data_IF_195143960149
#
_entry.id   IF_195143960149
#
_cell.length_a   1.000
_cell.length_b   1.000
_cell.length_c   1.000
_cell.angle_alpha   90.00
_cell.angle_beta   90.00
_cell.angle_gamma   90.00
#
_symmetry.space_group_name_H-M   'P 1'
#
loop_
_entity.id
_entity.type
_entity.pdbx_description
1 polymer ?
#
# COMPACT_ATOMS: atom_id res chain seq x y z
N UNK A 1 -21.18 16.98 8.65
CA UNK A 1 -20.92 16.17 8.65
C UNK A 1 -19.95 15.73 8.53
N UNK A 2 -19.25 15.24 9.61
CA UNK A 2 -17.78 14.32 9.63
C UNK A 2 -17.46 13.40 8.65
N UNK A 3 -16.63 13.70 7.49
CA UNK A 3 -15.96 13.02 6.82
C UNK A 3 -15.18 11.66 7.54
N UNK A 4 -15.87 10.76 6.97
CA UNK A 4 -16.07 9.25 7.44
C UNK A 4 -14.59 9.16 7.71
N UNK A 5 -13.73 8.39 8.49
CA UNK A 5 -12.29 8.21 8.34
C UNK A 5 -11.83 7.19 7.36
N UNK A 6 -10.87 7.28 6.20
CA UNK A 6 -10.81 6.44 5.74
C UNK A 6 -9.95 5.13 6.25
N UNK A 7 -10.78 4.04 5.53
CA UNK A 7 -10.23 2.60 6.57
C UNK A 7 -9.59 1.54 4.77
N UNK A 8 -8.92 0.94 5.05
CA UNK A 8 -7.86 0.47 3.64
C UNK A 8 -7.63 -1.21 4.22
N UNK A 9 -7.62 -2.07 3.48
CA UNK A 9 -6.91 -3.30 4.07
C UNK A 9 -5.62 -3.15 4.06
N UNK A 10 -5.36 -3.98 5.11
CA UNK A 10 -3.96 -3.66 5.57
C UNK A 10 -3.50 -5.46 5.34
N UNK A 11 -2.14 -5.90 5.03
CA UNK A 11 -1.56 -6.70 5.08
C UNK A 11 -0.04 -6.31 4.80
N UNK A 12 0.86 -7.80 5.16
CA UNK A 12 2.02 -7.88 4.89
C UNK A 12 2.66 -9.27 4.44
N UNK A 13 3.37 -9.02 3.16
CA UNK A 13 3.72 -10.89 2.91
C UNK A 13 5.62 -10.35 2.09
N UNK A 14 6.07 -11.42 2.64
CA UNK A 14 7.45 -11.99 1.89
C UNK A 14 7.00 -12.79 0.89
N UNK A 15 5.76 -13.72 0.52
CA UNK A 15 5.54 -14.88 -0.46
C UNK A 15 4.90 -14.23 -1.39
N UNK A 16 3.76 -13.79 -1.65
CA UNK A 16 2.99 -13.23 -2.27
C UNK A 16 1.98 -12.35 -2.10
N UNK A 17 1.78 -11.41 -3.27
CA UNK A 17 0.03 -11.01 -2.65
C UNK A 17 -0.87 -11.45 -2.23
N UNK A 18 -1.42 -12.52 -2.89
CA UNK A 18 -2.12 -13.91 -2.30
C UNK A 18 -2.01 -13.79 -1.01
N UNK A 19 -0.76 -14.26 -0.41
CA UNK A 19 -0.89 -14.47 0.87
C UNK A 19 -1.28 -13.07 1.86
N UNK A 20 -0.22 -12.60 1.31
CA UNK A 20 -0.64 -10.81 1.96
C UNK A 20 -2.50 -10.66 1.87
N UNK A 21 -3.51 -11.03 1.11
CA UNK A 21 -4.87 -10.89 0.90
C UNK A 21 -5.12 -11.77 2.20
N UNK A 22 -4.95 -13.21 1.47
CA UNK A 22 -5.61 -13.94 2.94
C UNK A 22 -5.90 -13.73 4.29
N UNK A 23 -4.59 -12.78 4.86
CA UNK A 23 -3.96 -12.44 6.07
C UNK A 23 -4.53 -10.74 6.04
N UNK A 24 -5.41 -10.18 5.41
CA UNK A 24 -5.55 -8.92 5.27
C UNK A 24 -6.32 -8.66 6.19
N UNK A 25 -5.97 -7.26 7.16
CA UNK A 25 -6.89 -6.79 8.37
C UNK A 25 -7.36 -5.51 7.48
N UNK A 26 -8.68 -5.38 8.06
CA UNK A 26 -9.61 -3.77 7.85
C UNK A 26 -8.28 -2.95 8.81
N UNK A 27 -7.88 -1.74 8.73
CA UNK A 27 -6.88 -0.84 9.13
C UNK A 27 -7.92 0.52 9.04
N UNK A 28 -7.85 1.13 10.18
CA UNK A 28 -8.55 2.98 9.98
C UNK A 28 -7.12 3.65 9.72
N UNK A 29 -7.22 4.65 8.71
CA UNK A 29 -6.18 5.25 8.49
C UNK A 29 -6.18 6.42 9.16
N UNK A 30 -4.41 6.87 10.13
CA UNK A 30 -4.05 7.82 10.59
C UNK A 30 -5.04 9.44 9.31
N UNK A 31 -5.29 10.39 10.26
CA UNK A 31 -5.72 11.60 9.79
C UNK A 31 -4.85 12.13 8.28
N UNK A 32 -3.48 12.06 8.10
CA UNK A 32 -2.67 12.01 7.50
C UNK A 32 -2.19 11.56 6.32
N UNK A 33 -3.42 10.28 5.94
CA UNK A 33 -3.04 9.28 4.85
C UNK A 33 -4.31 8.78 4.38
N UNK A 34 -5.23 9.45 3.02
CA UNK A 34 -5.67 9.72 2.28
C UNK A 34 -6.07 9.00 1.54
N UNK A 35 -5.27 7.92 1.43
CA UNK A 35 -5.07 6.78 0.07
C UNK A 35 -4.79 5.14 0.44
N UNK A 36 -5.93 4.60 -0.08
CA UNK A 36 -5.05 2.90 0.69
C UNK A 36 -4.43 2.85 -0.84
N UNK A 37 -3.28 1.66 -0.43
CA UNK A 37 -2.29 1.51 -1.56
C UNK A 37 -1.91 -0.12 -1.20
N UNK A 38 -1.73 -0.78 -2.28
CA UNK A 38 -0.87 -1.50 -2.83
C UNK A 38 0.43 -1.58 -3.24
N UNK A 39 1.35 -1.93 -2.62
CA UNK A 39 2.72 -2.35 -3.13
C UNK A 39 3.20 -3.47 -3.53
N UNK A 40 3.89 -3.66 -4.06
CA UNK A 40 4.89 -4.80 -4.60
C UNK A 40 5.90 -3.88 -4.53
N UNK A 41 7.66 -4.60 -4.03
CA UNK A 41 8.83 -4.15 -4.19
C UNK A 41 9.53 -5.69 -4.32
N UNK A 42 10.46 -5.23 -5.26
CA UNK A 42 11.24 -6.47 -5.83
C UNK A 42 12.72 -6.49 -5.02
N UNK A 43 13.08 -7.39 -4.49
CA UNK A 43 14.48 -7.49 -4.10
C UNK A 43 15.67 -8.77 -4.48
N UNK A 44 16.80 -8.51 -4.40
CA UNK A 44 17.56 -9.60 -4.58
C UNK A 44 17.26 -11.17 -3.84
N UNK A 45 16.45 -10.96 -2.60
CA UNK A 45 16.23 -11.70 -1.57
C UNK A 45 14.24 -11.91 -1.71
N UNK A 46 13.88 -12.18 -0.27
CA UNK A 46 12.26 -12.27 -0.32
C UNK A 46 11.97 -10.85 -1.11
N UNK A 47 10.38 -10.55 -1.71
CA UNK A 47 10.03 -9.60 -2.52
C UNK A 47 9.02 -9.33 -0.99
N UNK A 48 8.35 -7.76 -1.03
CA UNK A 48 7.70 -7.45 -0.08
C UNK A 48 6.98 -7.03 -0.61
N UNK A 49 5.24 -7.82 -0.13
CA UNK A 49 4.11 -7.28 -0.68
C UNK A 49 3.13 -6.72 0.62
N UNK A 50 2.73 -5.46 -0.12
CA UNK A 50 2.12 -4.72 1.25
C UNK A 50 0.91 -4.37 0.82
N UNK A 51 -0.26 -3.96 1.45
CA UNK A 51 -1.14 -3.35 1.97
C UNK A 51 -1.65 -2.38 2.65
N UNK A 52 -1.76 -1.15 2.55
CA UNK A 52 -1.80 0.20 3.82
C UNK A 52 -2.32 1.17 3.85
N UNK A 53 -2.30 2.23 4.34
CA UNK A 53 -3.50 3.77 4.07
C UNK A 53 -1.79 4.41 4.02
N UNK A 54 -1.64 5.15 2.93
CA UNK A 54 -0.42 6.33 2.98
C UNK A 54 -0.91 7.65 2.21
N UNK A 55 -0.40 8.82 2.45
CA UNK A 55 -0.47 10.17 2.02
C UNK A 55 -0.63 10.05 0.70
N UNK A 56 -1.53 10.93 0.10
CA UNK A 56 -1.85 10.90 -1.87
C UNK A 56 -0.14 11.74 -2.46
N UNK A 57 0.71 11.88 -1.46
CA UNK A 57 1.86 12.52 -1.94
C UNK A 57 2.82 11.30 -2.40
N UNK A 58 2.48 9.97 -1.90
CA UNK A 58 3.51 9.10 -1.73
C UNK A 58 3.09 8.18 -3.22
N UNK A 59 1.69 7.97 -3.53
CA UNK A 59 1.32 7.44 -4.55
C UNK A 59 2.06 7.49 -6.13
N UNK A 60 2.49 8.95 -6.19
CA UNK A 60 3.13 9.45 -7.08
C UNK A 60 4.75 9.87 -6.80
N UNK A 61 5.23 9.29 -5.78
CA UNK A 61 6.42 9.26 -5.68
C UNK A 61 7.03 8.48 -5.26
N UNK A 62 6.47 7.54 -4.52
CA UNK A 62 7.66 6.53 -4.02
C UNK A 62 8.24 5.16 -4.77
N UNK A 63 7.21 4.73 -6.24
CA UNK A 63 7.65 4.09 -6.96
C UNK A 63 7.69 5.17 -8.52
N UNK A 64 8.13 6.02 -8.07
CA UNK A 64 8.28 6.82 -9.57
C UNK A 64 9.45 6.79 -10.42
N UNK A 65 9.09 6.45 -12.02
CA UNK A 65 9.86 5.75 -12.51
C UNK A 65 10.24 4.02 -12.20
N UNK A 66 8.97 3.40 -11.97
CA UNK A 66 9.42 2.14 -11.26
C UNK A 66 9.89 1.87 -10.23
N UNK A 67 10.69 2.64 -9.42
CA UNK A 67 11.96 2.50 -8.63
C UNK A 67 12.04 2.96 -7.33
N UNK A 68 11.90 2.47 -5.98
CA UNK A 68 12.12 3.40 -4.34
C UNK A 68 12.91 3.61 -4.48
N UNK A 69 12.98 4.65 -3.60
CA UNK A 69 14.54 5.42 -2.90
C UNK A 69 15.55 4.26 -2.74
N UNK A 70 15.57 3.17 -2.96
CA UNK A 70 16.57 2.18 -2.35
C UNK A 70 17.13 1.42 -3.80
N UNK A 71 16.46 2.01 -4.91
CA UNK A 71 16.91 1.82 -6.10
C UNK A 71 15.87 0.18 -6.13
N UNK A 72 15.57 -0.02 -5.65
CA UNK A 72 14.59 -1.72 -5.73
C UNK A 72 13.04 -1.07 -6.78
N UNK A 73 13.23 -2.03 -8.01
CA UNK A 73 12.12 -2.33 -8.63
C UNK A 73 10.25 -2.24 -8.25
N UNK A 74 9.91 -1.55 -8.04
CA UNK A 74 8.42 -1.57 -7.12
C UNK A 74 7.38 -0.85 -8.45
N UNK A 75 5.82 -1.51 -7.53
CA UNK A 75 4.95 -1.53 -8.49
C UNK A 75 4.26 -0.96 -7.10
N UNK A 76 3.72 0.50 -7.33
CA UNK A 76 2.55 0.67 -6.41
C UNK A 76 1.12 1.74 -6.93
N UNK A 77 -0.22 0.76 -6.19
CA UNK A 77 -1.43 1.09 -7.08
C UNK A 77 -1.53 1.54 -5.80
N UNK A 78 -2.77 2.79 -5.94
CA UNK A 78 -3.31 3.50 -5.30
C UNK A 78 -5.09 4.03 -5.32
N UNK A 79 -5.75 4.02 -4.57
CA UNK A 79 -6.87 3.87 -5.00
C UNK A 79 -7.97 4.81 -3.24
N UNK A 80 -9.05 5.94 -3.65
CA UNK A 80 -9.55 6.63 -2.88
C UNK A 80 -11.13 5.57 -2.81
N UNK A 81 -11.35 5.41 -1.01
CA UNK A 81 -12.35 4.85 -0.75
C UNK A 81 -12.56 4.11 0.13
N UNK A 82 -12.94 3.35 0.83
CA UNK A 82 -12.89 2.64 1.74
C UNK A 82 -12.83 1.59 1.38
N UNK A 83 -12.02 0.74 1.96
CA UNK A 83 -11.26 -0.44 1.99
C UNK A 83 -11.30 -1.29 0.16
N UNK A 84 -10.87 -0.16 -0.61
CA UNK A 84 -10.81 -0.48 -2.24
C UNK A 84 -9.60 -0.96 -2.32
N UNK A 85 -8.17 -1.35 -1.37
CA UNK A 85 -7.13 -1.83 -2.02
C UNK A 85 -6.57 -3.44 -1.79
#
# INVERSE_FOLDING_TARGET
>A
GAAEALSCNHCLSSDSMDDCNEQQKQKRCPANQDRCSTLTVYHEGPNTFLKDCIPERLCSTYCKGGVNSDGYECELSCCEGNLCN
#
